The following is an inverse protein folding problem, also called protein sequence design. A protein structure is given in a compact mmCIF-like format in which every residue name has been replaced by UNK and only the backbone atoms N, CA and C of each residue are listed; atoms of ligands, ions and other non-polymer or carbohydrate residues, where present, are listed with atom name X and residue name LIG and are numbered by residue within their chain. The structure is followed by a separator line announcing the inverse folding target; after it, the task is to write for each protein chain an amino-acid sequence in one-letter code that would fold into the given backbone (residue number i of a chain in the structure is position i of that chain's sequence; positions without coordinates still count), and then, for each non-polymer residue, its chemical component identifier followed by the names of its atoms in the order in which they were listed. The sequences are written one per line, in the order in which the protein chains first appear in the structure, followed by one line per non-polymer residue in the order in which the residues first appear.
data_IF_493331359228
#
_entry.id   IF_493331359228
#
_cell.length_a   1.000
_cell.length_b   1.000
_cell.length_c   1.000
_cell.angle_alpha   90.00
_cell.angle_beta   90.00
_cell.angle_gamma   90.00
#
_symmetry.space_group_name_H-M   'P 1'
#
loop_
_entity.id
_entity.type
_entity.pdbx_description
1 polymer ?
#
# COMPACT_ATOMS: atom_id res chain seq x y z
N UNK A 1 -27.78 -11.15 6.45
CA UNK A 1 -27.55 -10.12 5.31
C UNK A 1 -25.57 -10.63 4.83
N UNK A 2 -25.54 -10.95 3.20
CA UNK A 2 -23.69 -11.24 3.51
C UNK A 2 -23.21 -9.72 3.71
N UNK A 3 -22.04 -9.53 4.41
CA UNK A 3 -21.43 -8.12 4.80
C UNK A 3 -21.12 -8.15 3.18
N UNK A 4 -21.52 -6.32 3.10
CA UNK A 4 -20.79 -5.79 2.05
C UNK A 4 -19.23 -5.40 2.06
N UNK A 5 -18.01 -5.40 1.32
CA UNK A 5 -17.23 -5.50 1.11
C UNK A 5 -16.79 -3.75 1.87
N UNK A 6 -16.03 -3.55 2.39
CA UNK A 6 -16.13 -2.18 2.27
C UNK A 6 -15.96 -1.03 1.11
N UNK A 7 -15.78 -0.01 1.35
CA UNK A 7 -15.54 0.69 -0.07
C UNK A 7 -14.14 0.94 -0.07
N UNK A 8 -13.65 1.03 -1.37
CA UNK A 8 -12.44 1.44 -2.13
C UNK A 8 -11.91 2.51 -1.22
N UNK A 9 -10.73 2.80 -0.74
CA UNK A 9 -10.40 4.69 -0.57
C UNK A 9 -9.89 5.29 -1.92
N UNK A 10 -11.11 6.21 -1.98
CA UNK A 10 -11.02 7.06 -2.89
C UNK A 10 -9.32 7.99 -2.61
N UNK A 11 -9.04 8.73 -4.15
CA UNK A 11 -7.93 9.54 -4.18
C UNK A 11 -6.76 8.59 -2.99
N UNK A 12 -6.37 7.57 -2.42
CA UNK A 12 -5.67 6.34 -2.24
C UNK A 12 -4.39 7.40 -1.76
N UNK A 13 -3.64 7.30 -3.16
CA UNK A 13 -2.27 8.21 -3.53
C UNK A 13 -1.81 8.80 -2.44
N UNK A 14 -2.82 10.21 -2.64
CA UNK A 14 -3.09 11.81 -1.58
C UNK A 14 -2.41 11.52 -0.62
N UNK A 15 -4.08 10.10 0.05
CA UNK A 15 -3.44 10.05 1.44
C UNK A 15 -2.81 9.11 1.96
N UNK A 16 -2.05 8.50 1.20
CA UNK A 16 -0.31 7.54 1.27
C UNK A 16 0.27 9.06 1.38
N UNK A 17 0.81 9.76 0.28
CA UNK A 17 1.23 11.04 0.23
C UNK A 17 1.53 11.63 1.64
N UNK A 18 0.26 11.98 2.14
CA UNK A 18 0.46 12.81 3.43
C UNK A 18 0.91 11.44 4.62
N UNK A 19 0.68 10.51 4.87
CA UNK A 19 0.98 9.97 5.94
C UNK A 19 2.38 9.65 5.83
N UNK A 20 3.30 9.48 4.82
CA UNK A 20 4.65 9.13 4.49
C UNK A 20 5.37 10.50 4.65
N UNK A 21 4.75 12.30 4.01
CA UNK A 21 5.34 13.39 4.58
C UNK A 21 5.17 13.42 5.77
N UNK A 22 4.32 13.33 6.45
CA UNK A 22 4.34 13.54 7.88
C UNK A 22 4.67 12.33 9.40
N UNK A 23 5.68 11.41 8.43
CA UNK A 23 6.29 10.49 8.94
C UNK A 23 5.37 9.63 10.27
N UNK A 24 4.46 9.20 9.26
CA UNK A 24 3.31 8.13 9.80
C UNK A 24 3.71 6.81 9.29
N UNK A 25 4.49 6.70 8.34
CA UNK A 25 4.96 5.71 7.75
C UNK A 25 5.68 4.79 8.81
N UNK A 26 5.44 3.44 9.05
CA UNK A 26 5.88 2.30 9.98
C UNK A 26 6.02 0.85 8.92
N UNK A 27 7.05 0.14 9.10
CA UNK A 27 6.94 -1.23 9.08
C UNK A 27 6.53 -1.61 9.59
N UNK A 28 5.40 -3.07 9.29
CA UNK A 28 5.16 -4.23 9.71
C UNK A 28 6.31 -4.94 9.56
N UNK A 29 5.75 -6.17 11.33
CA UNK A 29 6.72 -7.04 11.20
C UNK A 29 7.04 -8.02 9.40
N UNK A 30 5.58 -8.48 9.03
CA UNK A 30 5.67 -8.85 7.46
C UNK A 30 6.39 -7.96 6.48
N UNK A 31 6.10 -6.46 6.65
CA UNK A 31 7.22 -6.00 5.60
C UNK A 31 8.66 -5.87 5.78
N UNK A 32 9.22 -5.86 7.00
CA UNK A 32 10.47 -6.07 7.39
C UNK A 32 10.75 -7.08 6.70
N UNK A 33 10.17 -8.32 7.57
CA UNK A 33 10.52 -9.64 6.55
C UNK A 33 10.39 -9.95 5.06
N UNK A 34 9.39 -9.13 4.28
CA UNK A 34 9.30 -9.48 3.04
C UNK A 34 10.17 -8.28 2.39
N UNK A 35 11.20 -6.93 2.67
CA UNK A 35 12.02 -6.07 2.25
C UNK A 35 13.15 -7.21 2.61
N UNK A 36 13.83 -7.95 3.41
CA UNK A 36 15.14 -8.97 3.07
C UNK A 36 15.02 -9.73 2.49
N UNK A 37 13.76 -10.76 1.98
CA UNK A 37 13.58 -11.33 1.31
C UNK A 37 13.73 -11.11 -0.29
N UNK A 38 13.20 -9.94 -0.44
CA UNK A 38 13.14 -9.12 -1.67
C UNK A 38 14.56 -8.19 -2.48
N UNK A 39 15.44 -8.05 -0.76
CA UNK A 39 16.22 -6.89 -0.92
C UNK A 39 16.01 -5.47 -1.34
N UNK A 40 15.13 -5.44 -0.81
CA UNK A 40 14.42 -3.93 -1.16
C UNK A 40 14.84 -2.94 0.17
N UNK A 41 15.19 -1.67 0.51
CA UNK A 41 15.14 -0.57 1.59
C UNK A 41 13.90 -0.12 1.66
N UNK A 42 13.96 1.01 2.71
CA UNK A 42 12.42 1.25 3.30
C UNK A 42 12.59 3.05 2.37
N UNK A 43 13.56 3.44 2.17
CA UNK A 43 13.66 4.67 1.25
C UNK A 43 13.45 4.21 -0.58
N UNK A 44 13.32 2.87 -0.91
CA UNK A 44 13.19 2.79 -2.59
C UNK A 44 11.52 2.59 -2.46
N UNK A 45 10.63 1.66 -1.21
CA UNK A 45 9.25 1.89 -0.78
C UNK A 45 9.19 3.39 -0.67
N UNK A 46 9.37 3.94 0.22
CA UNK A 46 8.71 4.97 0.73
C UNK A 46 9.00 6.08 -1.41
N UNK A 47 9.76 6.15 -1.97
CA UNK A 47 9.98 6.82 -2.99
C UNK A 47 8.84 5.70 -4.00
N UNK A 48 8.43 4.99 -4.17
CA UNK A 48 7.50 4.48 -4.95
C UNK A 48 6.35 5.01 -4.62
N UNK A 49 6.04 5.00 -3.34
CA UNK A 49 4.91 5.32 -2.35
C UNK A 49 4.50 6.84 -2.40
N UNK A 50 5.77 7.46 -2.87
CA UNK A 50 5.82 9.18 -2.90
C UNK A 50 5.35 9.61 -4.15
N UNK A 51 5.65 8.87 -5.38
CA UNK A 51 5.89 9.02 -6.79
C UNK A 51 5.45 8.44 -7.17
N UNK A 52 4.90 6.83 -6.94
CA UNK A 52 4.28 5.76 -8.18
C UNK A 52 2.85 6.54 -8.76
N UNK A 53 2.30 5.10 -8.66
CA UNK A 53 1.02 5.13 -9.51
C UNK A 53 -0.11 3.98 -8.83
N UNK A 54 -1.18 4.52 -8.70
CA UNK A 54 -2.13 3.09 -8.58
C UNK A 54 -2.53 2.03 -9.52
N UNK A 55 -2.49 1.34 -9.55
CA UNK A 55 -2.83 0.25 -10.27
C UNK A 55 -4.27 -0.35 -9.61
N UNK A 56 -5.05 0.44 -9.96
CA UNK A 56 -6.37 0.28 -9.69
C UNK A 56 -7.21 -1.53 -10.17
N UNK A 57 -6.99 -1.73 -10.86
CA UNK A 57 -7.18 -2.78 -11.75
C UNK A 57 -6.59 -3.94 -11.51
N UNK A 58 -5.46 -4.11 -10.43
CA UNK A 58 -5.19 -5.06 -9.66
C UNK A 58 -5.09 -5.19 -7.90
N UNK A 59 -5.89 -3.90 -7.17
CA UNK A 59 -6.48 -4.28 -6.40
C UNK A 59 -7.06 -5.38 -5.91
N UNK A 60 -6.48 -6.29 -4.53
CA UNK A 60 -7.17 -7.55 -4.35
C UNK A 60 -7.73 -6.89 -2.56
N UNK A 61 -9.35 -7.80 -3.00
CA UNK A 61 -10.06 -8.17 -1.86
C UNK A 61 -9.67 -9.29 -1.10
N UNK A 62 -8.81 -8.90 0.37
CA UNK A 62 -8.67 -9.95 1.38
C UNK A 62 -9.63 -10.42 2.10
N UNK A 63 -10.29 -11.49 2.10
CA UNK A 63 -11.69 -11.96 2.65
C UNK A 63 -11.34 -12.58 4.16
N UNK A 64 -10.23 -12.71 4.27
CA UNK A 64 -9.74 -12.83 6.05
C UNK A 64 -9.59 -12.10 6.69
N UNK A 65 -9.30 -10.86 6.56
CA UNK A 65 -8.89 -9.68 7.23
C UNK A 65 -10.05 -8.49 6.72
N UNK A 66 -11.00 -9.18 6.01
CA UNK A 66 -12.20 -7.87 4.98
C UNK A 66 -11.09 -6.74 5.10
N UNK A 67 -10.40 -6.75 4.23
CA UNK A 67 -9.54 -5.58 3.72
C UNK A 67 -9.16 -5.44 2.48
N UNK A 68 -8.95 -4.27 1.68
CA UNK A 68 -8.26 -4.34 0.49
C UNK A 68 -6.72 -4.02 0.49
N UNK A 69 -6.06 -5.03 -0.21
CA UNK A 69 -4.77 -4.75 -0.66
C UNK A 69 -4.95 -3.78 -1.96
N UNK A 70 -3.92 -2.83 -1.42
CA UNK A 70 -3.99 -1.65 -2.76
C UNK A 70 -2.77 -2.06 -3.94
N UNK A 71 -2.54 -2.22 -5.12
CA UNK A 71 -0.93 -2.28 -5.74
C UNK A 71 -0.69 -0.79 -6.09
N UNK A 72 0.29 -0.30 -5.48
CA UNK A 72 1.23 0.73 -6.18
C UNK A 72 2.40 0.43 -7.09
N UNK A 73 2.79 1.05 -7.96
CA UNK A 73 3.67 0.48 -9.09
C UNK A 73 4.91 2.13 -9.27
N UNK A 74 5.57 2.16 -8.89
CA UNK A 74 6.68 2.71 -9.35
C UNK A 74 6.75 3.51 -10.82
N UNK A 75 7.13 4.66 -11.07
CA UNK A 75 7.08 4.75 -12.78
C UNK A 75 8.43 4.64 -13.15
N UNK A 76 8.83 3.46 -13.82
CA UNK A 76 9.76 2.76 -14.57
C UNK A 76 10.22 4.10 -15.88
#
# INVERSE_FOLDING_TARGET
MPKSRPKKIDNLLTAIQDCVIAGRYRDTMHAIKRQKQRNIILPEILHVLKHGRHEKGKDRFDEAFNSWNYAIRGWT
#
